data_IF_572269382523
#
_entry.id   IF_572269382523
#
_cell.length_a   1.000
_cell.length_b   1.000
_cell.length_c   1.000
_cell.angle_alpha   90.00
_cell.angle_beta   90.00
_cell.angle_gamma   90.00
#
_symmetry.space_group_name_H-M   'P 1'
#
loop_
_entity.id
_entity.type
_entity.pdbx_description
1 polymer ?
#
# COMPACT_ATOMS: atom_id res chain seq x y z
N UNK A 1 19.45 -7.45 -15.31
CA UNK A 1 17.95 -7.98 -15.50
C UNK A 1 17.53 -6.35 -15.47
N UNK A 2 16.56 -6.16 -16.37
CA UNK A 2 15.64 -4.60 -16.81
C UNK A 2 14.76 -4.87 -15.89
N UNK A 3 14.81 -4.00 -14.88
CA UNK A 3 13.24 -4.41 -14.21
C UNK A 3 12.76 -2.97 -14.12
N UNK A 4 11.55 -2.87 -14.73
CA UNK A 4 10.69 -1.02 -14.50
C UNK A 4 9.54 -1.28 -13.48
N UNK A 5 9.08 -1.02 -12.63
CA UNK A 5 8.04 -0.26 -11.77
C UNK A 5 6.69 -0.66 -12.85
N UNK A 6 7.09 0.71 -13.58
CA UNK A 6 5.74 0.94 -14.46
C UNK A 6 4.93 -0.39 -15.05
N UNK A 7 5.83 -1.36 -15.37
CA UNK A 7 4.98 -2.50 -16.06
C UNK A 7 4.38 -3.36 -14.76
N UNK A 8 4.54 -2.81 -13.63
CA UNK A 8 3.72 -3.94 -12.53
C UNK A 8 3.03 -2.52 -11.72
N UNK A 9 1.32 -2.02 -12.02
CA UNK A 9 0.46 -1.68 -11.57
C UNK A 9 0.39 -1.79 -9.97
N UNK A 10 0.43 -3.30 -9.42
CA UNK A 10 -0.02 -3.87 -8.75
C UNK A 10 1.00 -4.11 -7.24
N UNK A 11 0.81 -3.40 -6.43
CA UNK A 11 1.71 -4.12 -5.07
C UNK A 11 0.85 -3.87 -4.02
N UNK A 12 1.65 -5.81 -3.57
CA UNK A 12 0.82 -5.83 -2.13
C UNK A 12 2.05 -5.91 -1.22
N UNK A 13 1.94 -5.18 0.30
CA UNK A 13 2.27 -4.94 0.93
C UNK A 13 2.30 -5.53 1.92
N UNK A 14 2.88 -6.15 2.92
CA UNK A 14 2.37 -6.70 4.05
C UNK A 14 3.01 -5.94 5.41
N UNK A 15 2.35 -5.68 6.61
CA UNK A 15 2.07 -4.95 7.35
C UNK A 15 2.05 -3.54 6.34
N UNK A 16 1.24 -3.13 6.24
CA UNK A 16 0.82 -1.84 5.37
C UNK A 16 0.55 -0.81 5.84
N UNK A 17 0.20 -0.90 7.29
CA UNK A 17 0.18 0.53 8.46
C UNK A 17 1.37 0.45 9.24
N UNK A 18 2.81 0.22 8.86
CA UNK A 18 3.72 0.37 9.54
C UNK A 18 4.14 1.44 8.76
N UNK A 19 5.18 2.17 9.89
CA UNK A 19 5.51 3.78 9.41
C UNK A 19 6.21 3.73 8.01
N UNK A 20 7.01 3.00 7.97
CA UNK A 20 7.88 2.81 6.55
C UNK A 20 7.04 2.53 5.89
N UNK A 21 5.92 1.59 5.35
CA UNK A 21 5.46 0.72 4.58
C UNK A 21 4.10 1.60 4.16
N UNK A 22 3.82 2.72 5.13
CA UNK A 22 2.48 3.38 4.81
C UNK A 22 2.83 4.30 4.08
N UNK A 23 4.01 4.95 4.42
CA UNK A 23 4.78 6.35 3.91
C UNK A 23 5.14 5.91 1.93
N UNK A 24 5.87 4.36 1.93
CA UNK A 24 5.93 3.78 0.94
C UNK A 24 4.80 3.72 -0.25
N UNK A 25 3.30 3.42 0.59
CA UNK A 25 2.48 3.11 0.29
C UNK A 25 1.54 4.34 -0.14
N UNK A 26 1.40 5.63 0.30
CA UNK A 26 1.26 6.86 -0.02
C UNK A 26 1.94 7.08 -1.35
N UNK A 27 3.09 7.33 -1.57
CA UNK A 27 3.96 7.17 -2.61
C UNK A 27 2.72 6.68 -4.28
N UNK A 28 3.55 5.45 -3.77
CA UNK A 28 2.90 4.80 -4.71
C UNK A 28 1.30 5.00 -5.32
N UNK A 29 0.60 4.71 -4.42
CA UNK A 29 -0.98 5.24 -4.65
C UNK A 29 -1.20 6.82 -4.99
N UNK A 30 0.12 7.62 -5.16
CA UNK A 30 0.15 8.80 -5.47
C UNK A 30 0.44 8.57 -7.22
N UNK A 31 1.56 7.76 -7.35
CA UNK A 31 1.64 7.78 -8.38
C UNK A 31 1.19 6.74 -9.11
N UNK A 32 0.04 6.21 -8.98
CA UNK A 32 -1.27 5.60 -9.57
C UNK A 32 -0.84 3.99 -9.64
N UNK A 33 -0.32 3.59 -9.04
CA UNK A 33 -0.28 2.25 -8.79
C UNK A 33 -1.85 1.67 -7.49
N UNK A 34 -1.94 0.75 -8.19
CA UNK A 34 -2.92 -0.62 -7.32
C UNK A 34 -1.92 -0.97 -6.30
N UNK A 35 -2.48 -0.30 -4.87
CA UNK A 35 -2.07 -1.23 -3.87
C UNK A 35 -2.65 -1.57 -2.92
N UNK A 36 -2.45 -2.77 -2.45
CA UNK A 36 -3.27 -3.96 -1.76
C UNK A 36 -2.44 -4.24 -0.50
N UNK A 37 -2.53 -4.66 0.46
CA UNK A 37 -1.88 -5.15 1.22
C UNK A 37 -2.89 -6.27 2.57
N UNK A 38 -2.23 -6.12 3.80
CA UNK A 38 -2.84 -6.71 5.04
C UNK A 38 -1.80 -5.95 6.34
N UNK A 39 -2.63 -6.15 7.61
CA UNK A 39 -2.10 -5.68 8.67
C UNK A 39 -2.94 -6.17 9.78
N UNK A 40 -1.90 -6.67 10.82
CA UNK A 40 -2.70 -7.58 11.61
C UNK A 40 -3.52 -6.98 12.60
N UNK A 41 -3.74 -5.41 12.36
CA UNK A 41 -4.94 -4.80 12.96
C UNK A 41 -5.26 -3.26 12.45
N UNK A 42 -6.17 -2.61 12.81
CA UNK A 42 -6.38 -1.54 11.82
C UNK A 42 -6.00 -0.44 12.56
N UNK A 43 -5.85 0.85 12.00
CA UNK A 43 -4.92 2.29 12.67
C UNK A 43 -5.77 3.27 11.32
N UNK A 44 -5.30 4.54 11.97
CA UNK A 44 -5.77 5.66 11.50
C UNK A 44 -4.99 5.60 9.99
N UNK A 45 -3.39 5.42 9.96
CA UNK A 45 -2.76 5.44 9.16
C UNK A 45 -3.26 4.28 8.14
N UNK A 46 -4.10 2.93 8.40
CA UNK A 46 -4.70 1.89 7.22
C UNK A 46 -5.82 3.14 7.07
N UNK A 47 -6.57 3.45 7.66
CA UNK A 47 -7.90 3.84 7.46
C UNK A 47 -7.39 5.31 6.27
N UNK A 48 -6.48 5.66 6.55
CA UNK A 48 -5.96 7.08 5.56
C UNK A 48 -5.43 6.59 4.41
N UNK A 49 -5.09 5.30 4.16
CA UNK A 49 -4.42 4.60 3.14
C UNK A 49 -5.99 4.01 2.20
N UNK A 50 -6.65 3.08 2.96
CA UNK A 50 -8.34 3.03 2.15
C UNK A 50 -8.50 4.02 1.86
N UNK A 51 -8.85 5.54 2.36
CA UNK A 51 -9.33 6.78 1.92
C UNK A 51 -8.39 7.06 0.56
N UNK A 52 -7.19 6.73 0.25
CA UNK A 52 -6.63 6.88 -0.61
C UNK A 52 -6.65 6.03 -2.04
N UNK A 53 -7.26 4.88 -1.37
CA UNK A 53 -7.48 3.69 -2.69
C UNK A 53 -7.03 2.83 -2.27
N UNK A 54 -6.33 2.41 -1.47
CA UNK A 54 -5.71 1.32 -0.55
C UNK A 54 -6.31 -0.06 -0.69
N UNK A 55 -6.98 -1.02 -0.47
CA UNK A 55 -7.15 -2.11 -0.29
C UNK A 55 -6.70 -3.10 0.87
N UNK A 56 -7.23 -3.24 1.73
CA UNK A 56 -6.67 -3.70 2.81
C UNK A 56 -7.10 -4.35 4.01
N UNK A 57 -6.85 -5.88 3.81
CA UNK A 57 -7.37 -7.07 4.69
C UNK A 57 -6.86 -7.03 6.03
N UNK A 58 -7.54 -6.79 7.05
CA UNK A 58 -7.41 -6.92 8.75
C UNK A 58 -7.50 -8.36 9.26
N UNK A 59 -6.24 -8.91 9.55
CA UNK A 59 -6.58 -9.94 10.25
C UNK A 59 -5.14 -10.35 10.42
#
# INVERSE_FOLDING_TARGET
MNFNLKDYKHIYMVGIGGISMSGLAEILLKEGFTVTGSDSKGSDIVDKLISMGAMVNIG
#
